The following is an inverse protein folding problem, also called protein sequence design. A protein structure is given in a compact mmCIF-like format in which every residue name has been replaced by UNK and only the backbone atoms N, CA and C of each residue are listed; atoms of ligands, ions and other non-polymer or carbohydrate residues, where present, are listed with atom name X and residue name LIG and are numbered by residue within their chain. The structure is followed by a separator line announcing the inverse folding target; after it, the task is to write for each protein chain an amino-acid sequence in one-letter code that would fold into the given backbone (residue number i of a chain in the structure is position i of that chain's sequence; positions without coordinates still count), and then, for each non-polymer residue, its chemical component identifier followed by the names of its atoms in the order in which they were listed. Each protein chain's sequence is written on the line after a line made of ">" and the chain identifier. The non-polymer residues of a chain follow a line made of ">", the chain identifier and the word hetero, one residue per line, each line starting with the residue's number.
data_IF_572398924748
#
_entry.id   IF_572398924748
#
_cell.length_a   1.000
_cell.length_b   1.000
_cell.length_c   1.000
_cell.angle_alpha   90.00
_cell.angle_beta   90.00
_cell.angle_gamma   90.00
#
_symmetry.space_group_name_H-M   'P 1'
#
loop_
_entity.id
_entity.type
_entity.pdbx_description
1 polymer ?
#
# COMPACT_ATOMS: atom_id res chain seq x y z
N UNK A 1 12.54 14.38 -21.03
CA UNK A 1 12.46 15.75 -20.03
C UNK A 1 10.86 15.50 -19.92
N UNK A 2 10.67 14.79 -18.90
CA UNK A 2 9.61 14.16 -18.53
C UNK A 2 8.43 15.14 -18.18
N UNK A 3 8.88 16.44 -17.35
CA UNK A 3 8.27 17.82 -16.99
C UNK A 3 7.87 18.48 -18.04
N UNK A 4 8.14 18.22 -19.41
CA UNK A 4 8.01 19.26 -20.58
C UNK A 4 6.62 19.00 -20.93
N UNK A 5 5.96 17.39 -20.73
CA UNK A 5 4.65 17.47 -20.86
C UNK A 5 3.39 17.32 -20.61
N UNK A 6 3.86 18.04 -19.24
CA UNK A 6 2.92 18.62 -17.97
C UNK A 6 1.75 19.45 -18.34
N UNK A 7 0.74 19.73 -19.01
CA UNK A 7 -0.40 20.89 -19.22
C UNK A 7 -0.98 21.45 -18.25
N UNK A 8 -1.05 20.39 -17.05
CA UNK A 8 -1.69 20.72 -15.81
C UNK A 8 -1.49 19.86 -14.46
N UNK A 9 -1.06 20.73 -13.59
CA UNK A 9 -0.84 20.04 -11.98
C UNK A 9 -2.12 20.91 -11.35
N UNK A 10 -2.47 19.98 -10.69
CA UNK A 10 -3.74 20.25 -9.57
C UNK A 10 -3.26 19.66 -7.55
N UNK A 11 -3.66 19.92 -6.75
CA UNK A 11 -3.95 19.46 -5.67
C UNK A 11 -5.51 18.82 -5.24
N UNK A 12 -6.10 17.72 -5.72
CA UNK A 12 -7.35 18.29 -6.08
C UNK A 12 -8.58 18.38 -4.49
N UNK A 13 -7.96 17.82 -3.39
CA UNK A 13 -8.33 18.49 -2.51
C UNK A 13 -7.17 18.43 -1.04
N UNK A 14 -6.59 19.85 -0.56
CA UNK A 14 -5.89 19.72 0.39
C UNK A 14 -6.70 19.51 1.66
N UNK A 15 -6.86 17.71 2.09
CA UNK A 15 -7.66 17.40 2.93
C UNK A 15 -6.24 17.85 4.32
N UNK A 16 -6.56 18.55 5.33
CA UNK A 16 -6.16 19.02 6.75
C UNK A 16 -5.84 17.74 7.48
N UNK A 17 -6.79 16.56 7.47
CA UNK A 17 -6.86 15.42 7.84
C UNK A 17 -5.61 14.26 7.59
N UNK A 18 -5.25 14.15 6.05
CA UNK A 18 -4.40 13.70 5.52
C UNK A 18 -3.12 14.23 5.83
N UNK A 19 -1.70 13.86 5.37
CA UNK A 19 -0.45 14.25 5.62
C UNK A 19 -0.30 14.43 4.26
N UNK A 20 0.36 15.56 3.92
CA UNK A 20 0.66 15.91 2.38
C UNK A 20 0.81 15.37 1.26
N UNK A 21 1.64 13.54 1.83
CA UNK A 21 1.95 12.76 1.44
C UNK A 21 0.87 12.11 0.62
N UNK A 22 -0.45 11.90 0.84
CA UNK A 22 -1.53 11.82 0.76
C UNK A 22 -2.83 12.27 0.26
N UNK A 23 -2.42 13.65 -0.60
CA UNK A 23 -3.36 14.61 -1.16
C UNK A 23 -3.03 13.74 -2.19
N UNK A 24 -4.71 13.43 -2.97
CA UNK A 24 -4.61 13.07 -4.63
C UNK A 24 -3.93 14.74 -5.31
N UNK A 25 -2.73 13.85 -6.19
CA UNK A 25 -2.43 14.92 -7.32
C UNK A 25 -2.86 14.20 -8.61
N UNK A 26 -3.87 15.64 -9.25
CA UNK A 26 -3.72 15.45 -10.31
C UNK A 26 -2.92 15.98 -11.61
N UNK A 27 -2.20 15.49 -11.91
CA UNK A 27 -1.47 15.67 -13.17
C UNK A 27 -1.87 14.89 -14.53
N UNK A 28 -2.36 16.03 -15.89
CA UNK A 28 -2.44 15.96 -16.93
C UNK A 28 -0.99 15.99 -17.42
N UNK A 29 -1.02 14.66 -18.61
CA UNK A 29 0.33 14.98 -19.89
C UNK A 29 -0.62 15.39 -20.65
N UNK A 30 0.40 16.13 -21.30
CA UNK A 30 -0.55 16.55 -22.86
C UNK A 30 0.56 14.91 -24.17
N UNK A 31 -0.59 14.00 -24.15
CA UNK A 31 -0.26 12.61 -24.51
C UNK A 31 -0.47 12.60 -26.08
N UNK A 32 -0.34 13.69 -26.74
CA UNK A 32 -0.13 14.07 -28.22
C UNK A 32 0.84 13.46 -28.99
N UNK A 33 1.86 12.45 -28.13
CA UNK A 33 3.19 11.81 -28.63
C UNK A 33 3.21 10.70 -28.60
N UNK A 34 1.93 10.02 -27.18
CA UNK A 34 2.00 8.38 -26.59
C UNK A 34 0.66 7.89 -26.96
N UNK A 35 0.30 7.03 -27.89
CA UNK A 35 -1.08 6.31 -27.70
C UNK A 35 -0.55 4.89 -26.57
N UNK A 36 -1.96 4.59 -26.09
CA UNK A 36 -2.70 3.14 -25.82
C UNK A 36 -2.29 3.16 -24.54
N UNK A 37 -3.23 2.79 -23.57
CA UNK A 37 -3.68 2.68 -22.08
C UNK A 37 -4.09 1.39 -21.99
N UNK A 38 -3.94 0.38 -21.12
CA UNK A 38 -4.20 -0.64 -20.48
C UNK A 38 -4.28 -0.43 -19.37
N UNK A 39 -5.77 -0.80 -18.87
CA UNK A 39 -6.30 -1.03 -17.67
C UNK A 39 -6.51 -2.29 -17.02
N UNK A 40 -6.30 -2.30 -15.67
CA UNK A 40 -6.12 -3.70 -14.96
C UNK A 40 -7.24 -4.35 -14.28
N UNK A 41 -7.48 -5.45 -15.08
CA UNK A 41 -8.79 -6.49 -14.03
C UNK A 41 -7.94 -7.11 -13.02
N UNK A 42 -8.54 -7.28 -11.72
CA UNK A 42 -8.20 -8.10 -10.48
C UNK A 42 -9.31 -9.02 -10.93
N UNK A 43 -8.62 -10.54 -10.61
CA UNK A 43 -9.35 -11.93 -10.52
C UNK A 43 -8.61 -12.45 -9.31
N UNK A 44 -9.85 -13.03 -8.85
CA UNK A 44 -9.64 -13.63 -7.49
C UNK A 44 -9.54 -15.06 -7.67
N UNK A 45 -8.50 -16.16 -7.94
CA UNK A 45 -7.48 -17.06 -8.13
C UNK A 45 -7.45 -17.83 -7.22
N UNK A 46 -8.28 -19.12 -6.71
CA UNK A 46 -8.64 -20.01 -5.81
C UNK A 46 -6.84 -21.06 -5.24
N UNK A 47 -6.24 -20.50 -5.45
CA UNK A 47 -4.69 -21.63 -5.38
C UNK A 47 -4.18 -21.18 -4.09
N UNK A 48 -3.38 -21.78 -3.20
CA UNK A 48 -3.16 -21.28 -2.19
C UNK A 48 -1.52 -20.87 -2.20
N UNK A 49 -0.93 -20.69 -3.35
CA UNK A 49 0.15 -20.04 -4.08
C UNK A 49 -0.19 -18.81 -4.69
N UNK A 50 0.34 -18.31 -4.38
CA UNK A 50 0.14 -16.88 -4.96
C UNK A 50 1.70 -16.49 -5.10
N UNK A 51 1.86 -15.86 -6.31
CA UNK A 51 3.21 -15.25 -7.44
C UNK A 51 3.11 -14.45 -7.30
N UNK A 52 4.76 -13.43 -6.72
CA UNK A 52 4.70 -12.25 -7.14
C UNK A 52 5.53 -11.95 -7.88
N UNK A 53 5.42 -10.53 -8.62
CA UNK A 53 6.46 -10.25 -9.76
C UNK A 53 7.67 -9.88 -9.42
N UNK A 54 8.51 -10.22 -9.59
CA UNK A 54 9.43 -9.85 -9.71
C UNK A 54 10.41 -9.17 -10.76
N UNK A 55 9.94 -8.11 -11.03
CA UNK A 55 10.17 -7.96 -12.82
C UNK A 55 11.85 -7.19 -12.60
N UNK A 56 12.61 -7.26 -13.23
CA UNK A 56 14.19 -7.37 -14.05
C UNK A 56 14.27 -6.72 -14.95
N UNK A 57 14.36 -5.81 -15.17
CA UNK A 57 14.99 -4.99 -16.95
C UNK A 57 15.80 -5.85 -17.57
N UNK A 58 17.23 -6.94 -17.00
CA UNK A 58 18.14 -7.20 -17.75
C UNK A 58 17.60 -8.64 -18.04
N UNK A 59 16.35 -8.95 -17.89
CA UNK A 59 15.61 -10.39 -18.04
C UNK A 59 14.54 -9.93 -18.91
N UNK A 60 14.46 -8.95 -19.44
CA UNK A 60 13.26 -8.87 -20.80
C UNK A 60 13.17 -9.87 -21.74
N UNK A 61 14.49 -9.72 -22.26
CA UNK A 61 14.59 -10.37 -23.73
C UNK A 61 14.65 -12.25 -23.38
N UNK A 62 14.98 -12.76 -21.97
CA UNK A 62 14.72 -13.70 -21.78
C UNK A 62 13.53 -14.08 -21.32
N UNK A 63 12.55 -13.29 -21.24
CA UNK A 63 11.08 -13.27 -20.78
C UNK A 63 10.54 -13.88 -22.62
N UNK A 64 10.97 -12.79 -23.27
CA UNK A 64 10.43 -12.99 -24.41
C UNK A 64 10.83 -14.25 -25.64
N UNK A 65 11.99 -14.66 -25.29
CA UNK A 65 12.49 -15.83 -25.45
C UNK A 65 11.63 -17.18 -24.92
N UNK A 66 11.41 -17.01 -23.93
CA UNK A 66 10.71 -18.12 -23.55
C UNK A 66 9.29 -18.02 -23.69
N UNK A 67 8.43 -16.78 -24.48
CA UNK A 67 7.14 -16.68 -24.89
C UNK A 67 7.00 -18.11 -26.33
N UNK A 68 6.92 -19.07 -25.51
CA UNK A 68 6.40 -20.73 -26.45
C UNK A 68 5.60 -19.86 -28.05
N UNK A 69 5.93 -19.58 -28.84
CA UNK A 69 5.06 -19.60 -30.04
C UNK A 69 4.05 -20.52 -30.37
N UNK A 70 4.41 -21.62 -30.01
CA UNK A 70 3.70 -23.00 -30.60
C UNK A 70 2.29 -23.08 -29.70
N UNK A 71 2.70 -22.55 -28.22
CA UNK A 71 1.48 -22.09 -27.08
C UNK A 71 0.48 -21.33 -27.72
N UNK A 72 1.26 -20.11 -28.40
CA UNK A 72 0.55 -18.76 -28.63
C UNK A 72 -0.21 -18.90 -29.65
N UNK A 73 0.03 -19.80 -30.85
CA UNK A 73 -0.40 -20.36 -32.17
C UNK A 73 -2.09 -21.37 -31.50
N UNK A 74 -1.20 -22.07 -30.80
CA UNK A 74 -2.42 -23.13 -30.46
C UNK A 74 -4.05 -22.52 -29.49
N UNK A 75 -3.41 -21.40 -28.78
CA UNK A 75 -4.26 -20.26 -28.25
C UNK A 75 -5.30 -19.35 -29.29
N UNK A 76 -4.96 -19.15 -30.35
CA UNK A 76 -5.02 -18.21 -31.43
C UNK A 76 -6.00 -19.32 -32.15
N UNK A 77 -5.64 -20.44 -32.54
CA UNK A 77 -6.31 -21.58 -33.05
C UNK A 77 -7.71 -21.83 -32.70
N UNK A 78 -7.44 -22.03 -31.39
CA UNK A 78 -8.59 -22.40 -30.72
C UNK A 78 -9.82 -21.34 -30.36
N UNK A 79 -9.33 -20.31 -30.09
CA UNK A 79 -9.93 -18.68 -30.54
C UNK A 79 -10.40 -18.45 -32.03
N UNK A 80 -9.76 -18.99 -33.25
CA UNK A 80 -10.20 -18.73 -34.32
C UNK A 80 -11.52 -19.96 -34.21
N UNK A 81 -11.31 -20.58 -34.32
CA UNK A 81 -12.38 -22.08 -34.20
C UNK A 81 -13.63 -22.06 -33.22
N UNK A 82 -13.56 -20.87 -32.18
CA UNK A 82 -15.15 -21.02 -31.46
C UNK A 82 -15.95 -20.75 -31.94
N UNK A 83 -17.09 -21.52 -31.32
CA UNK A 83 -18.19 -20.87 -32.35
C UNK A 83 -18.89 -19.91 -31.31
N UNK A 84 -18.98 -18.55 -31.77
CA UNK A 84 -19.75 -17.56 -31.08
C UNK A 84 -21.01 -17.90 -30.38
N UNK A 85 -21.47 -18.24 -31.30
CA UNK A 85 -23.20 -19.09 -30.97
C UNK A 85 -23.35 -19.70 -29.70
N UNK A 86 -22.14 -20.23 -28.77
CA UNK A 86 -21.86 -21.18 -28.01
C UNK A 86 -20.87 -20.66 -26.68
N UNK A 87 -20.50 -19.42 -26.76
CA UNK A 87 -19.53 -18.98 -25.81
C UNK A 87 -20.43 -18.51 -24.73
N UNK A 88 -19.67 -19.13 -23.33
CA UNK A 88 -20.15 -19.55 -21.98
C UNK A 88 -19.08 -18.86 -21.05
N UNK A 89 -19.55 -18.28 -20.06
CA UNK A 89 -18.37 -18.02 -19.26
C UNK A 89 -16.92 -18.66 -18.47
N UNK A 90 -17.04 -20.39 -18.98
CA UNK A 90 -15.89 -21.50 -18.78
C UNK A 90 -15.20 -21.13 -19.84
N UNK A 91 -15.49 -21.03 -21.35
CA UNK A 91 -15.19 -20.76 -22.19
C UNK A 91 -14.16 -19.70 -22.60
N UNK A 92 -14.75 -18.14 -21.79
CA UNK A 92 -14.28 -17.32 -21.00
C UNK A 92 -12.81 -17.34 -19.93
N UNK A 93 -13.35 -18.16 -18.97
CA UNK A 93 -12.57 -18.38 -18.07
C UNK A 93 -11.31 -19.58 -18.77
N UNK A 94 -11.25 -20.51 -19.46
CA UNK A 94 -10.06 -21.57 -20.15
C UNK A 94 -9.18 -20.27 -20.90
N UNK A 95 -10.27 -19.74 -21.40
CA UNK A 95 -9.25 -18.79 -22.86
C UNK A 95 -8.30 -17.51 -21.72
N UNK A 96 -8.52 -17.26 -20.40
CA UNK A 96 -8.31 -16.36 -19.38
C UNK A 96 -6.80 -17.25 -19.01
N UNK A 97 -7.47 -18.38 -18.39
CA UNK A 97 -6.40 -19.61 -18.01
C UNK A 97 -4.80 -19.55 -18.60
N UNK A 98 -5.26 -19.65 -19.94
CA UNK A 98 -4.39 -20.41 -20.96
C UNK A 98 -3.79 -19.46 -21.68
N UNK A 99 -4.16 -17.84 -21.50
CA UNK A 99 -3.24 -16.85 -21.64
C UNK A 99 -2.45 -16.47 -20.23
N UNK A 100 -2.70 -17.00 -19.20
CA UNK A 100 -2.24 -16.64 -17.68
C UNK A 100 -1.17 -17.72 -17.53
N UNK A 101 -1.41 -19.38 -17.96
CA UNK A 101 0.04 -19.88 -18.33
C UNK A 101 0.82 -19.73 -18.56
N UNK A 102 0.63 -19.18 -20.05
CA UNK A 102 1.81 -18.68 -21.13
C UNK A 102 2.35 -17.60 -20.81
N UNK A 103 2.05 -16.69 -20.29
CA UNK A 103 2.45 -15.68 -19.41
C UNK A 103 3.29 -15.67 -18.39
N UNK A 104 2.70 -16.99 -17.53
CA UNK A 104 3.62 -17.19 -15.93
C UNK A 104 4.90 -17.83 -16.66
N UNK A 105 3.96 -19.55 -17.35
CA UNK A 105 5.40 -20.42 -17.49
C UNK A 105 7.10 -19.45 -18.08
N UNK A 106 6.49 -18.27 -18.98
CA UNK A 106 7.75 -17.38 -19.75
C UNK A 106 8.01 -16.68 -18.54
N UNK A 107 7.77 -16.01 -17.07
CA UNK A 107 8.06 -15.55 -16.49
C UNK A 107 8.79 -16.43 -15.93
N UNK A 108 8.55 -17.65 -15.33
CA UNK A 108 9.36 -18.67 -14.33
C UNK A 108 9.92 -18.99 -14.35
N UNK A 109 10.52 -19.22 -15.87
CA UNK A 109 12.07 -19.77 -16.98
C UNK A 109 12.24 -18.36 -16.39
N UNK A 110 12.53 -17.01 -16.42
CA UNK A 110 12.94 -15.78 -16.80
C UNK A 110 13.12 -15.34 -14.97
N UNK A 111 12.87 -15.72 -14.06
CA UNK A 111 13.28 -15.87 -12.93
C UNK A 111 12.45 -14.26 -12.64
N UNK A 112 11.24 -14.01 -13.12
CA UNK A 112 10.46 -13.12 -13.06
C UNK A 112 9.50 -12.83 -12.33
N UNK A 113 9.00 -14.06 -11.79
CA UNK A 113 8.28 -14.17 -10.23
C UNK A 113 8.51 -15.23 -9.34
N UNK A 114 8.11 -14.77 -7.90
CA UNK A 114 8.53 -15.72 -6.69
C UNK A 114 7.08 -16.48 -6.42
N UNK A 115 7.45 -17.53 -5.81
CA UNK A 115 6.42 -18.23 -5.21
C UNK A 115 6.51 -17.39 -3.79
N UNK A 116 5.41 -16.72 -3.61
CA UNK A 116 4.54 -16.39 -2.33
C UNK A 116 4.01 -17.24 -1.10
N UNK A 117 4.73 -18.04 -0.34
CA UNK A 117 3.92 -18.90 0.35
C UNK A 117 3.47 -18.06 1.63
N UNK A 118 2.08 -17.37 1.91
CA UNK A 118 1.41 -16.72 2.63
C UNK A 118 2.42 -17.32 4.37
N UNK A 119 3.16 -16.67 4.64
CA UNK A 119 3.32 -16.99 5.84
C UNK A 119 1.97 -16.87 6.59
N UNK A 120 1.63 -18.24 7.09
CA UNK A 120 0.71 -18.21 8.00
C UNK A 120 1.20 -17.22 9.31
N UNK A 121 -0.12 -16.17 9.65
CA UNK A 121 0.63 -14.95 10.45
C UNK A 121 0.44 -15.62 11.68
N UNK A 122 1.40 -16.43 12.61
CA UNK A 122 1.02 -16.00 13.45
C UNK A 122 0.79 -14.94 14.09
N UNK A 123 -0.02 -14.65 14.98
CA UNK A 123 -1.13 -13.47 15.37
C UNK A 123 0.26 -12.71 15.96
N UNK A 124 1.01 -11.48 15.15
CA UNK A 124 2.23 -11.34 15.52
C UNK A 124 2.82 -10.62 16.98
N UNK A 125 3.18 -11.46 17.56
CA UNK A 125 3.22 -11.13 18.95
C UNK A 125 3.49 -9.82 19.08
N UNK A 126 2.69 -9.31 19.64
CA UNK A 126 2.30 -7.71 19.38
C UNK A 126 3.51 -6.82 20.20
N UNK A 127 4.81 -7.01 20.05
CA UNK A 127 5.99 -6.78 20.29
C UNK A 127 6.31 -5.52 19.88
N UNK A 128 5.52 -4.60 19.41
CA UNK A 128 5.16 -3.41 19.03
C UNK A 128 5.81 -2.58 20.70
N UNK A 129 7.25 -2.35 20.90
CA UNK A 129 7.58 -1.36 22.32
C UNK A 129 6.41 -0.67 22.54
N UNK A 130 5.61 -0.73 23.11
CA UNK A 130 3.76 0.14 23.12
C UNK A 130 4.93 1.97 23.64
N UNK A 131 4.29 2.41 22.68
CA UNK A 131 5.52 3.40 22.90
C UNK A 131 5.66 4.49 24.16
N UNK A 132 6.32 4.45 24.94
CA UNK A 132 6.43 4.71 26.61
C UNK A 132 5.49 5.91 27.19
N UNK A 133 5.55 6.99 26.09
CA UNK A 133 4.26 7.78 26.13
C UNK A 133 3.14 7.83 25.54
N UNK A 134 2.21 6.58 25.07
CA UNK A 134 1.22 6.13 24.52
C UNK A 134 0.61 5.54 25.77
N UNK A 135 0.22 6.00 26.78
CA UNK A 135 -1.11 6.58 27.93
C UNK A 135 -2.18 5.90 27.42
N UNK A 136 -3.28 5.67 28.69
CA UNK A 136 -4.18 5.31 27.79
C UNK A 136 -5.28 6.69 27.69
N UNK A 137 -4.79 7.37 27.81
CA UNK A 137 -5.07 8.91 27.18
C UNK A 137 -5.15 9.12 25.91
N UNK A 138 -3.94 8.40 24.94
CA UNK A 138 -3.75 8.53 23.91
C UNK A 138 -4.58 7.32 23.23
N UNK A 139 -5.18 6.39 23.86
CA UNK A 139 -5.81 5.39 23.36
C UNK A 139 -7.44 5.72 23.29
N UNK A 140 -7.58 6.64 23.99
CA UNK A 140 -9.04 6.92 24.17
C UNK A 140 -9.19 7.79 23.06
N UNK A 141 -8.05 8.89 23.10
CA UNK A 141 -8.24 9.83 21.95
C UNK A 141 -8.83 9.06 20.60
N UNK A 142 -7.42 8.10 20.35
CA UNK A 142 -7.32 7.40 19.16
C UNK A 142 -8.65 6.68 18.85
N UNK A 143 -9.49 6.28 20.02
CA UNK A 143 -10.59 5.51 19.32
C UNK A 143 -11.75 6.23 18.91
N UNK A 144 -12.32 7.76 20.01
CA UNK A 144 -12.71 8.82 19.50
C UNK A 144 -12.22 9.14 17.86
N UNK A 145 -11.21 9.34 17.49
CA UNK A 145 -10.99 9.49 16.29
C UNK A 145 -11.00 8.62 15.06
N UNK A 146 -11.23 7.46 15.30
CA UNK A 146 -11.40 6.18 14.37
C UNK A 146 -12.65 6.07 14.61
N UNK A 147 -13.30 6.22 15.28
CA UNK A 147 -14.83 6.39 15.44
C UNK A 147 -15.58 7.65 14.28
N UNK A 148 -15.09 8.64 14.26
CA UNK A 148 -15.32 9.76 13.86
C UNK A 148 -15.14 9.26 12.23
N UNK A 149 -14.05 9.08 11.67
CA UNK A 149 -13.51 8.77 11.28
C UNK A 149 -14.46 7.72 9.94
N UNK A 150 -14.50 6.60 10.80
CA UNK A 150 -15.31 5.41 10.32
C UNK A 150 -16.90 6.15 9.96
N UNK A 151 -17.49 6.71 10.79
CA UNK A 151 -18.50 7.44 10.68
C UNK A 151 -18.79 8.45 9.48
N UNK A 152 -17.54 9.14 9.41
CA UNK A 152 -17.32 10.18 7.95
C UNK A 152 -17.84 9.43 6.69
N UNK A 153 -16.68 8.42 7.04
CA UNK A 153 -16.34 7.41 5.26
C UNK A 153 -18.00 6.97 5.12
N UNK A 154 -18.51 6.71 6.36
CA UNK A 154 -20.08 6.05 6.09
C UNK A 154 -21.13 7.14 5.53
N UNK A 155 -21.32 8.54 6.30
CA UNK A 155 -21.90 9.34 5.86
C UNK A 155 -21.90 10.23 4.92
N UNK A 156 -20.40 10.56 4.78
CA UNK A 156 -19.87 11.71 3.80
C UNK A 156 -20.50 13.17 4.33
N UNK A 157 -20.89 13.34 5.03
CA UNK A 157 -21.66 14.54 5.17
C UNK A 157 -20.69 16.05 6.13
N UNK A 158 -20.56 17.17 5.63
CA UNK A 158 -19.70 18.24 6.34
C UNK A 158 -19.98 18.72 7.56
N UNK A 159 -21.41 17.77 8.55
CA UNK A 159 -21.00 18.13 9.69
C UNK A 159 -19.90 16.40 10.36
N UNK A 160 -20.15 15.51 9.56
CA UNK A 160 -19.31 14.64 9.98
C UNK A 160 -17.69 14.78 9.67
N UNK A 161 -17.09 15.68 8.92
CA UNK A 161 -16.35 16.04 8.70
C UNK A 161 -15.50 16.76 9.38
N UNK A 162 -16.10 18.10 10.22
CA UNK A 162 -15.59 18.84 10.67
C UNK A 162 -15.68 18.11 12.56
N UNK A 163 -16.73 17.20 12.88
CA UNK A 163 -16.20 15.78 13.84
C UNK A 163 -14.85 15.33 13.88
N UNK A 164 -14.60 14.48 12.77
CA UNK A 164 -13.50 14.11 12.11
C UNK A 164 -12.45 15.17 12.41
N UNK A 165 -12.26 16.13 11.89
CA UNK A 165 -11.33 17.19 12.09
C UNK A 165 -10.76 17.68 13.59
N UNK A 166 -11.78 17.77 14.18
CA UNK A 166 -11.85 17.99 15.84
C UNK A 166 -11.24 17.23 16.32
N UNK A 167 -11.67 15.78 16.13
CA UNK A 167 -11.28 14.75 17.05
C UNK A 167 -9.99 14.47 16.54
N UNK A 168 -9.51 14.71 15.30
CA UNK A 168 -8.28 14.41 14.87
C UNK A 168 -7.26 15.26 15.39
N UNK A 169 -7.40 17.30 15.35
CA UNK A 169 -6.66 17.67 15.97
C UNK A 169 -6.21 17.37 17.58
N UNK A 170 -7.73 17.05 18.78
CA UNK A 170 -7.26 16.64 19.82
C UNK A 170 -6.56 15.36 20.10
N UNK A 171 -6.65 14.18 19.51
CA UNK A 171 -5.59 12.93 18.91
C UNK A 171 -4.34 13.63 19.13
N UNK A 172 -4.29 14.73 18.03
CA UNK A 172 -2.48 15.20 17.65
C UNK A 172 -2.04 15.99 19.10
N UNK A 173 -2.73 16.67 19.59
CA UNK A 173 -2.36 17.41 21.12
C UNK A 173 -2.35 16.79 21.79
N UNK A 174 -3.35 15.63 22.35
CA UNK A 174 -3.08 14.66 23.76
C UNK A 174 -1.35 13.86 23.52
N UNK A 175 -1.30 13.33 21.72
CA UNK A 175 0.03 12.61 21.18
C UNK A 175 1.44 13.88 22.15
N UNK A 176 1.18 15.13 21.36
CA UNK A 176 2.00 15.77 21.55
C UNK A 176 2.30 16.04 22.90
N UNK A 177 1.27 16.14 23.64
CA UNK A 177 1.50 16.76 25.32
C UNK A 177 2.26 15.42 26.14
N UNK A 178 1.47 14.52 25.65
CA UNK A 178 2.46 12.77 26.42
C UNK A 178 3.62 12.37 25.95
N UNK A 179 3.91 12.78 24.85
CA UNK A 179 5.36 13.04 24.49
C UNK A 179 6.32 13.83 25.08
N UNK A 180 5.75 15.12 25.55
CA UNK A 180 6.76 16.09 25.89
C UNK A 180 6.61 16.07 27.45
N UNK A 181 5.76 15.23 27.97
CA UNK A 181 5.68 14.85 29.75
C UNK A 181 6.67 13.75 29.85
N UNK A 182 6.84 12.49 28.89
CA UNK A 182 7.75 11.43 29.32
C UNK A 182 9.33 12.04 28.62
N UNK A 183 9.35 13.01 27.67
CA UNK A 183 10.48 13.41 27.73
C UNK A 183 11.15 14.30 29.04
N UNK A 184 10.36 15.16 29.59
CA UNK A 184 10.18 15.95 30.76
C UNK A 184 10.84 14.99 32.04
N UNK A 185 9.97 13.56 32.10
CA UNK A 185 10.56 12.49 32.73
C UNK A 185 12.08 11.97 32.65
N UNK A 186 12.26 12.11 31.55
CA UNK A 186 13.31 11.24 30.83
C UNK A 186 14.81 11.90 31.58
N UNK A 187 14.43 13.41 31.09
CA UNK A 187 15.71 14.49 31.31
C UNK A 187 15.48 14.74 33.17
N UNK A 188 13.92 14.71 34.05
CA UNK A 188 14.56 14.28 35.15
C UNK A 188 14.94 13.67 35.69
N UNK A 189 14.85 12.18 35.64
CA UNK A 189 15.44 10.99 35.83
C UNK A 189 17.29 11.32 35.40
N UNK A 190 17.49 11.77 34.31
CA UNK A 190 19.34 11.67 34.36
C UNK A 190 19.91 12.58 35.54
N UNK A 191 18.87 13.85 34.95
CA UNK A 191 19.55 14.72 36.45
C UNK A 191 19.99 14.08 37.55
N UNK A 192 18.63 13.47 38.28
CA UNK A 192 19.19 12.42 39.57
C UNK A 192 19.78 11.40 39.46
N UNK A 193 19.80 10.91 38.55
CA UNK A 193 21.25 9.84 37.78
C UNK A 193 23.09 10.57 37.93
N UNK A 194 22.80 11.81 37.28
CA UNK A 194 23.79 12.57 37.52
C UNK A 194 24.30 13.01 38.69
N UNK A 195 23.26 13.62 40.07
CA UNK A 195 23.31 14.04 41.03
C UNK A 195 24.59 12.69 42.35
N UNK A 196 23.69 11.30 41.61
CA UNK A 196 23.69 10.63 42.76
C UNK A 196 25.22 10.09 42.29
N UNK A 197 25.38 10.10 41.24
CA UNK A 197 27.38 10.01 40.40
C UNK A 197 28.10 11.02 41.23
N UNK A 198 27.93 12.41 41.03
CA UNK A 198 28.58 13.26 41.43
C UNK A 198 28.23 13.23 42.85
N UNK A 199 27.54 12.95 43.31
CA UNK A 199 27.97 12.47 45.49
C UNK A 199 28.51 11.16 45.78
N UNK A 200 28.90 9.91 44.91
CA UNK A 200 29.15 8.57 45.26
C UNK A 200 31.03 8.86 44.79
N UNK A 201 31.06 9.84 43.70
CA UNK A 201 32.46 9.75 43.27
C UNK A 201 33.52 10.93 43.98
N UNK A 202 33.07 11.76 44.53
CA UNK A 202 33.75 12.73 46.03
C UNK A 202 34.48 13.98 44.54
N UNK A 203 34.01 14.22 43.30
CA UNK A 203 34.48 15.02 43.03
C UNK A 203 33.65 16.55 43.37
N UNK A 204 33.79 16.92 44.51
CA UNK A 204 33.84 18.37 45.01
C UNK A 204 34.79 18.36 45.92
#
# INVERSE_FOLDING_TARGET
>A
MLFKCISYFNIENFDPILSDIHCPVVIHFDTSVILESVDTLSHDDNSNVVYKPKWKNNNANVFLENLNDENIHDLVEKLENLDVNNINVETVNNVILNCNSIIKNAADKADMIVEFKPKNSRPGVRSKKCKPYFNQDCYLKRKAYRKCKNLHWRLQRAETKENLIASSREYKRTLKKQFREYQKSVVDKLKICVNLIQKHTGLF
#
